data_IF_980654543995
#
_entry.id   IF_980654543995
#
_cell.length_a   1.000
_cell.length_b   1.000
_cell.length_c   1.000
_cell.angle_alpha   90.00
_cell.angle_beta   90.00
_cell.angle_gamma   90.00
#
_symmetry.space_group_name_H-M   'P 1'
#
loop_
_entity.id
_entity.type
_entity.pdbx_description
1 polymer ?
#
# COMPACT_ATOMS: atom_id res chain seq x y z
N UNK A 1 4.86 17.21 -11.98
CA UNK A 1 6.67 17.66 -11.28
C UNK A 1 6.72 16.45 -10.19
N UNK A 2 5.81 16.44 -9.18
CA UNK A 2 6.60 16.37 -8.02
C UNK A 2 5.62 14.92 -7.85
N UNK A 3 4.95 14.54 -8.44
CA UNK A 3 4.60 13.11 -8.72
C UNK A 3 5.35 12.64 -9.32
N UNK A 4 5.85 13.20 -10.73
CA UNK A 4 7.34 11.99 -11.11
C UNK A 4 8.47 11.50 -10.10
N UNK A 5 8.67 12.29 -9.21
CA UNK A 5 9.86 12.15 -8.09
C UNK A 5 9.03 11.25 -7.28
N UNK A 6 8.07 11.30 -6.56
CA UNK A 6 7.20 10.43 -5.64
C UNK A 6 7.03 9.12 -6.63
N UNK A 7 6.82 8.66 -7.70
CA UNK A 7 6.37 7.76 -8.29
C UNK A 7 8.02 6.80 -8.48
N UNK A 8 8.65 7.62 -8.52
CA UNK A 8 10.42 6.63 -9.40
C UNK A 8 10.56 6.71 -8.12
N UNK A 9 10.38 7.37 -6.80
CA UNK A 9 10.89 6.91 -5.69
C UNK A 9 10.37 5.29 -5.30
N UNK A 10 8.85 5.49 -5.58
CA UNK A 10 7.87 4.12 -5.11
C UNK A 10 8.63 2.82 -6.29
N UNK A 11 8.81 2.71 -7.53
CA UNK A 11 9.41 2.26 -9.01
C UNK A 11 10.67 1.20 -8.06
N UNK A 12 11.86 2.26 -7.16
CA UNK A 12 12.67 1.54 -6.94
C UNK A 12 12.66 1.57 -5.52
N UNK A 13 11.94 1.72 -4.29
CA UNK A 13 12.07 0.96 -3.66
C UNK A 13 10.84 -0.06 -3.65
N UNK A 14 10.05 -0.65 -3.93
CA UNK A 14 9.05 -1.88 -4.62
C UNK A 14 10.36 -2.70 -5.12
N UNK A 15 11.19 -1.78 -6.27
CA UNK A 15 12.58 -3.38 -6.72
C UNK A 15 13.31 -3.63 -5.96
N UNK A 16 13.26 -3.03 -4.64
CA UNK A 16 14.29 -4.03 -3.76
C UNK A 16 14.13 -4.90 -3.69
N UNK A 17 15.51 -5.65 -3.03
CA UNK A 17 15.28 -7.40 -2.85
C UNK A 17 14.91 -6.92 -0.76
N UNK A 18 15.77 -6.10 -0.52
CA UNK A 18 14.66 -5.72 1.03
C UNK A 18 14.18 -4.42 1.10
N UNK A 19 13.11 -4.74 1.94
CA UNK A 19 12.86 -3.36 2.67
C UNK A 19 11.97 -3.27 1.25
N UNK A 20 11.44 -3.82 0.44
CA UNK A 20 10.81 -3.41 -0.64
C UNK A 20 9.45 -3.02 -0.79
N UNK A 21 9.08 -3.33 0.92
CA UNK A 21 7.30 -2.63 1.01
C UNK A 21 7.44 -0.91 1.46
N UNK A 22 6.52 -0.27 0.73
CA UNK A 22 6.05 1.41 0.93
C UNK A 22 5.14 1.49 1.24
N UNK A 23 4.92 3.03 2.12
CA UNK A 23 4.10 3.09 2.82
C UNK A 23 4.07 4.87 1.82
N UNK A 24 2.89 5.04 1.29
CA UNK A 24 2.71 6.44 0.74
C UNK A 24 2.14 7.28 2.43
N UNK A 25 2.42 8.30 2.37
CA UNK A 25 1.83 9.31 3.57
C UNK A 25 1.21 10.91 2.76
N UNK A 26 0.59 11.36 3.59
CA UNK A 26 0.05 12.58 2.81
C UNK A 26 -0.63 12.97 3.34
N UNK A 27 -1.94 13.89 3.30
CA UNK A 27 -3.23 14.49 3.48
C UNK A 27 -4.39 13.86 2.79
N UNK A 28 -5.64 14.01 2.96
CA UNK A 28 -6.47 13.38 2.51
C UNK A 28 -6.45 14.11 1.13
N UNK A 29 -6.58 13.57 -0.23
CA UNK A 29 -6.67 13.52 -1.44
C UNK A 29 -5.45 14.05 -1.78
N UNK A 30 -4.29 13.63 -1.32
CA UNK A 30 -3.29 14.72 -2.25
C UNK A 30 -2.88 13.83 -3.10
N UNK A 31 -3.84 12.51 -4.08
CA UNK A 31 -3.28 11.31 -4.84
C UNK A 31 -3.05 10.13 -4.69
N UNK A 32 -2.81 9.72 -3.12
CA UNK A 32 -1.58 8.57 -2.88
C UNK A 32 -2.28 7.50 -3.67
N UNK A 33 -3.55 6.92 -4.20
CA UNK A 33 -4.10 5.92 -4.68
C UNK A 33 -3.69 6.60 -6.21
N UNK A 34 -3.74 7.27 -6.94
CA UNK A 34 -3.27 7.91 -7.89
C UNK A 34 -1.90 7.42 -8.32
N UNK A 35 -0.54 7.53 -7.37
CA UNK A 35 0.73 7.00 -7.54
C UNK A 35 0.33 5.59 -7.74
N UNK A 36 -0.11 4.96 -7.14
CA UNK A 36 -0.64 3.39 -7.14
C UNK A 36 -0.96 2.92 -8.70
N UNK A 37 -1.84 3.74 -8.92
CA UNK A 37 -2.28 3.56 -10.49
C UNK A 37 -1.45 4.12 -11.76
N UNK A 38 -0.12 5.00 -10.90
CA UNK A 38 0.55 5.55 -12.09
C UNK A 38 2.29 4.33 -12.02
N UNK A 39 1.69 3.78 -10.86
CA UNK A 39 3.04 2.35 -10.50
C UNK A 39 2.39 1.23 -11.46
N UNK A 40 1.04 0.78 -11.47
CA UNK A 40 0.15 -0.13 -12.44
C UNK A 40 0.24 0.39 -14.00
N UNK A 41 0.75 1.64 -14.29
CA UNK A 41 0.48 1.84 -15.57
C UNK A 41 2.14 1.73 -16.08
N UNK A 42 3.53 2.16 -15.60
CA UNK A 42 4.13 1.94 -15.89
C UNK A 42 4.29 0.53 -16.24
N UNK A 43 3.90 -0.23 -15.22
CA UNK A 43 4.45 -1.78 -15.45
C UNK A 43 3.80 -2.59 -16.43
N UNK A 44 2.53 -2.00 -16.36
CA UNK A 44 2.04 -2.14 -18.27
C UNK A 44 2.94 -1.95 -19.41
N UNK A 45 3.08 -0.74 -19.29
CA UNK A 45 4.20 -0.46 -20.55
C UNK A 45 5.75 -0.54 -20.56
N UNK A 46 6.05 -1.28 -19.61
CA UNK A 46 7.44 -2.21 -19.81
C UNK A 46 8.01 -0.93 -18.92
N UNK A 47 8.02 -0.20 -18.87
CA UNK A 47 8.81 1.13 -18.43
C UNK A 47 9.42 1.15 -17.00
N UNK A 48 9.74 -0.23 -16.02
CA UNK A 48 10.46 -0.33 -14.79
C UNK A 48 11.47 -1.40 -14.76
N UNK A 49 12.10 -1.31 -13.51
CA UNK A 49 13.00 -2.30 -13.73
C UNK A 49 12.61 -3.92 -14.05
N UNK A 50 13.35 -4.90 -14.32
CA UNK A 50 12.86 -6.25 -14.93
C UNK A 50 12.60 -6.71 -13.37
N UNK A 51 13.06 -6.56 -12.59
CA UNK A 51 12.83 -7.37 -11.30
C UNK A 51 10.89 -7.23 -10.67
N UNK A 52 10.30 -6.10 -11.18
CA UNK A 52 8.85 -6.58 -11.16
C UNK A 52 7.98 -6.42 -12.60
N UNK A 53 8.90 -5.96 -13.33
CA UNK A 53 8.17 -5.86 -14.79
C UNK A 53 7.14 -6.51 -15.58
N UNK A 54 7.12 -8.02 -14.11
CA UNK A 54 6.19 -8.78 -14.35
C UNK A 54 5.23 -9.14 -13.58
N UNK A 55 4.91 -8.41 -12.54
CA UNK A 55 4.21 -7.90 -10.99
C UNK A 55 3.01 -7.13 -11.73
N UNK A 56 2.01 -7.70 -10.90
CA UNK A 56 0.31 -6.92 -11.27
C UNK A 56 0.16 -5.95 -9.98
N UNK A 57 -0.59 -5.18 -9.90
CA UNK A 57 -1.05 -4.31 -9.12
C UNK A 57 -2.31 -4.71 -8.69
N UNK A 58 -2.51 -5.16 -7.39
CA UNK A 58 -4.32 -5.52 -6.58
C UNK A 58 -4.49 -4.87 -5.76
N UNK A 59 -5.34 -3.98 -5.58
CA UNK A 59 -5.84 -2.77 -4.63
C UNK A 59 -6.61 -3.64 -3.73
N UNK A 60 -6.63 -3.52 -2.40
CA UNK A 60 -6.93 -3.93 -1.40
C UNK A 60 -8.18 -2.86 -0.51
N UNK A 61 -9.54 -2.87 -0.83
CA UNK A 61 -10.41 -1.70 0.05
C UNK A 61 -10.82 -2.54 0.67
N UNK A 62 -9.94 -2.05 2.11
CA UNK A 62 -10.77 -2.23 3.43
C UNK A 62 -12.18 -2.22 4.01
N UNK A 63 -13.03 -1.22 3.26
CA UNK A 63 -14.44 -1.09 3.48
C UNK A 63 -14.93 -2.23 2.85
N UNK A 64 -14.61 -2.35 1.53
CA UNK A 64 -15.65 -3.37 0.97
C UNK A 64 -15.19 -5.19 1.88
N UNK A 65 -14.04 -5.31 2.25
CA UNK A 65 -13.38 -6.26 2.78
C UNK A 65 -14.61 -6.97 3.95
N UNK A 66 -14.69 -5.75 4.61
CA UNK A 66 -15.25 -5.73 6.00
C UNK A 66 -16.97 -5.53 5.25
N UNK A 67 -17.37 -5.00 4.41
CA UNK A 67 -18.65 -4.85 4.05
C UNK A 67 -19.47 -6.26 3.50
N UNK A 68 -20.71 -5.98 4.84
CA UNK A 68 -21.70 -7.76 3.41
C UNK A 68 -20.84 -8.52 5.07
N UNK A 69 -20.17 -8.38 6.07
CA UNK A 69 -19.34 -9.33 6.52
C UNK A 69 -20.45 -8.94 8.14
N UNK A 70 -21.21 -10.07 8.46
CA UNK A 70 -22.17 -9.73 9.70
C UNK A 70 -21.22 -10.37 10.82
N UNK A 71 -20.75 -11.38 11.03
CA UNK A 71 -20.02 -12.26 11.82
C UNK A 71 -18.18 -12.28 11.90
N UNK A 72 -17.47 -12.22 12.49
CA UNK A 72 -16.30 -12.25 13.13
C UNK A 72 -15.76 -12.96 11.74
N UNK A 73 -16.05 -14.31 11.91
CA UNK A 73 -16.00 -15.87 10.78
C UNK A 73 -16.03 -15.36 9.52
N UNK A 74 -17.06 -14.53 9.09
CA UNK A 74 -16.99 -14.03 7.56
C UNK A 74 -16.13 -13.33 7.31
N UNK A 75 -15.61 -12.52 8.48
CA UNK A 75 -14.44 -11.46 7.93
C UNK A 75 -12.85 -12.49 8.12
N UNK A 76 -12.85 -13.57 8.88
CA UNK A 76 -11.93 -14.23 8.84
C UNK A 76 -11.44 -15.17 7.69
N UNK A 77 -12.51 -15.42 7.26
CA UNK A 77 -12.52 -16.62 5.90
C UNK A 77 -12.05 -15.40 4.70
N UNK A 78 -12.68 -14.52 4.74
CA UNK A 78 -12.31 -13.83 3.74
C UNK A 78 -11.44 -13.43 3.34
N UNK A 79 -10.28 -13.02 4.93
CA UNK A 79 -8.76 -12.60 5.20
C UNK A 79 -8.14 -14.33 4.77
N UNK A 80 -8.17 -15.22 4.95
CA UNK A 80 -8.26 -16.58 4.66
C UNK A 80 -7.76 -16.80 3.21
N UNK A 81 -9.21 -16.50 2.34
CA UNK A 81 -9.01 -16.74 0.91
C UNK A 81 -8.45 -15.84 0.60
N UNK A 82 -8.29 -14.30 0.78
CA UNK A 82 -7.15 -13.71 0.52
C UNK A 82 -5.73 -13.72 0.90
N UNK A 83 -5.00 -14.40 1.36
CA UNK A 83 -3.76 -14.98 1.99
C UNK A 83 -3.83 -16.11 1.18
N UNK A 84 -4.53 -16.99 0.82
CA UNK A 84 -4.46 -18.55 0.00
C UNK A 84 -3.81 -17.75 -1.54
N UNK A 85 -4.90 -16.86 -2.08
CA UNK A 85 -4.67 -16.39 -3.43
C UNK A 85 -3.57 -15.60 -3.58
N UNK A 86 -3.31 -14.89 -2.48
CA UNK A 86 -1.77 -14.08 -2.67
C UNK A 86 -0.52 -15.16 -2.67
N UNK A 87 -0.64 -16.49 -1.78
CA UNK A 87 0.68 -17.50 -1.83
C UNK A 87 0.34 -18.12 -3.32
N UNK A 88 -0.69 -17.81 -4.05
CA UNK A 88 -0.77 -18.45 -4.93
C UNK A 88 0.18 -17.77 -6.20
N UNK A 89 -0.43 -16.34 -6.16
CA UNK A 89 0.32 -15.53 -7.01
C UNK A 89 1.45 -14.60 -6.93
N UNK A 90 3.26 -15.25 -6.78
CA UNK A 90 3.58 -14.35 -5.92
C UNK A 90 4.25 -12.99 -6.80
N UNK A 91 3.28 -12.77 -7.93
CA UNK A 91 3.58 -11.45 -8.41
C UNK A 91 2.87 -10.35 -8.50
N UNK A 92 2.25 -10.54 -7.25
CA UNK A 92 1.30 -9.27 -6.68
C UNK A 92 2.36 -8.33 -5.72
N UNK A 93 1.97 -7.13 -6.05
CA UNK A 93 2.01 -5.44 -5.47
C UNK A 93 0.62 -5.49 -4.98
N UNK A 94 0.45 -5.82 -3.85
CA UNK A 94 -0.69 -5.21 -3.25
C UNK A 94 -0.93 -3.91 -2.32
N UNK A 95 -1.80 -3.10 -3.13
CA UNK A 95 -1.75 -1.70 -2.40
C UNK A 95 -3.05 -1.67 -1.58
N UNK A 96 -3.10 -1.25 -0.08
CA UNK A 96 -3.94 -1.03 0.80
C UNK A 96 -4.03 0.27 0.93
N UNK A 97 -5.09 0.99 0.81
CA UNK A 97 -5.69 2.14 1.36
C UNK A 97 -5.83 2.00 2.50
N UNK A 98 -5.27 3.38 3.07
CA UNK A 98 -5.57 3.84 5.06
C UNK A 98 -5.51 2.22 6.10
N UNK A 99 -3.76 1.87 5.19
CA UNK A 99 -3.18 0.50 5.94
C UNK A 99 -3.07 0.92 7.74
N UNK A 100 -3.43 1.66 8.27
CA UNK A 100 -3.55 1.67 9.66
C UNK A 100 -4.48 1.04 10.40
N UNK A 101 -5.08 0.90 9.67
CA UNK A 101 -6.64 0.20 10.02
C UNK A 101 -5.92 -1.26 10.21
N UNK A 102 -4.94 -1.60 9.62
CA UNK A 102 -4.76 -3.40 9.73
C UNK A 102 -3.77 -3.28 11.05
N UNK A 103 -2.93 -2.42 10.33
CA UNK A 103 -1.71 -2.24 11.54
C UNK A 103 -1.71 -1.73 12.45
N UNK A 104 -1.82 -2.21 13.72
CA UNK A 104 -1.92 -1.04 14.93
C UNK A 104 -3.34 -1.00 15.32
N UNK A 105 -4.35 -1.73 15.18
CA UNK A 105 -5.58 -1.33 15.29
C UNK A 105 -6.18 -2.09 17.00
N UNK A 106 -5.73 -1.43 17.72
CA UNK A 106 -6.29 -2.37 19.08
C UNK A 106 -7.79 -1.79 19.39
N UNK A 107 -8.18 -1.19 18.35
CA UNK A 107 -9.92 -0.78 19.11
C UNK A 107 -10.74 -1.86 18.30
N UNK A 108 -10.49 -2.65 17.66
CA UNK A 108 -11.56 -3.51 16.90
C UNK A 108 -10.77 -4.84 16.53
N UNK A 109 -11.42 -6.27 16.58
CA UNK A 109 -11.29 -7.26 16.69
C UNK A 109 -10.13 -7.83 15.14
N UNK A 110 -11.53 -7.46 14.80
CA UNK A 110 -11.37 -7.43 13.33
C UNK A 110 -10.28 -6.91 12.48
N UNK A 111 -10.00 -5.84 12.68
CA UNK A 111 -8.70 -5.02 12.36
C UNK A 111 -7.60 -5.89 12.66
N UNK A 112 -7.31 -6.48 13.83
CA UNK A 112 -6.27 -6.59 14.53
C UNK A 112 -6.17 -8.71 14.07
N UNK A 113 -6.88 -9.00 13.23
CA UNK A 113 -7.02 -10.27 12.96
C UNK A 113 -6.44 -10.01 11.49
N UNK A 114 -6.54 -9.30 10.83
CA UNK A 114 -6.67 -8.89 9.24
C UNK A 114 -5.12 -8.78 9.18
N UNK A 115 -4.53 -7.41 10.43
CA UNK A 115 -2.97 -7.33 10.51
C UNK A 115 -2.23 -8.97 10.99
N UNK A 116 -2.70 -9.17 11.57
CA UNK A 116 -2.17 -11.03 12.65
C UNK A 116 -2.12 -11.81 10.82
N UNK A 117 -2.80 -11.81 10.08
CA UNK A 117 -2.98 -12.66 8.98
C UNK A 117 -1.81 -12.45 7.99
N UNK A 118 -1.82 -10.90 7.74
CA UNK A 118 -1.06 -10.08 6.54
C UNK A 118 1.01 -10.32 7.07
N UNK A 119 0.91 -10.25 8.63
CA UNK A 119 2.09 -10.27 9.12
C UNK A 119 2.83 -11.43 9.02
N UNK A 120 2.93 -12.47 8.72
CA UNK A 120 3.39 -13.29 8.06
C UNK A 120 4.20 -13.57 6.93
N UNK A 121 3.15 -13.17 5.69
CA UNK A 121 3.34 -12.77 4.27
C UNK A 121 4.49 -11.90 4.02
N UNK A 122 3.62 -10.38 5.34
CA UNK A 122 4.92 -9.46 4.99
C UNK A 122 6.42 -9.93 5.34
N UNK A 123 6.50 -10.72 6.36
CA UNK A 123 7.94 -11.49 6.90
C UNK A 123 8.75 -11.87 6.25
N UNK A 124 7.90 -12.84 5.59
CA UNK A 124 8.32 -13.78 4.49
C UNK A 124 9.10 -12.93 3.29
N UNK A 125 8.82 -11.88 2.93
CA UNK A 125 9.67 -11.09 1.75
C UNK A 125 8.83 -11.51 0.45
N UNK A 126 7.75 -12.69 0.49
CA UNK A 126 7.09 -13.02 -0.80
C UNK A 126 6.07 -11.79 -1.22
N UNK A 127 5.28 -11.05 -0.51
CA UNK A 127 4.67 -10.28 -0.60
C UNK A 127 4.83 -8.78 -0.81
N UNK A 128 5.05 -8.15 -1.59
CA UNK A 128 5.22 -6.53 -1.65
C UNK A 128 3.91 -5.67 -1.56
N UNK A 129 4.04 -4.84 -0.68
CA UNK A 129 2.62 -4.19 -0.47
C UNK A 129 3.00 -2.59 -0.35
N UNK A 130 2.45 -2.14 -0.89
CA UNK A 130 1.88 -0.36 -0.89
C UNK A 130 0.84 -0.04 -0.12
N UNK A 131 1.67 0.48 1.02
CA UNK A 131 0.29 1.24 2.35
C UNK A 131 0.05 2.90 2.02
N UNK A 132 -1.49 3.26 2.04
CA UNK A 132 -1.51 4.38 2.06
C UNK A 132 -2.13 4.95 3.39
N UNK A 133 -1.47 6.02 4.08
CA UNK A 133 -2.18 6.45 5.31
C UNK A 133 -1.74 8.45 5.20
N UNK A 134 -2.68 8.69 6.04
CA UNK A 134 -2.14 9.79 6.58
C UNK A 134 -0.72 10.12 7.25
N UNK A 135 0.08 11.03 7.46
CA UNK A 135 0.93 11.44 8.54
C UNK A 135 1.04 11.32 9.91
N UNK A 136 -0.88 12.13 10.19
CA UNK A 136 -1.03 11.77 11.53
C UNK A 136 -0.99 10.32 12.23
N UNK A 137 -1.84 9.49 11.31
CA UNK A 137 -1.88 7.61 11.05
C UNK A 137 -0.54 7.23 11.26
N UNK A 138 0.25 7.75 10.42
CA UNK A 138 1.57 7.07 10.37
C UNK A 138 1.87 7.20 11.52
N UNK A 139 2.13 8.10 12.17
CA UNK A 139 3.03 8.45 13.38
C UNK A 139 2.29 7.63 14.74
N UNK A 140 0.94 8.09 14.27
CA UNK A 140 0.21 6.92 15.70
C UNK A 140 0.24 5.43 15.87
N UNK A 141 0.86 4.84 14.59
CA UNK A 141 0.51 3.90 14.50
C UNK A 141 1.64 3.57 14.06
N UNK A 142 2.40 3.27 12.64
CA UNK A 142 3.96 2.77 12.55
C UNK A 142 4.95 3.22 13.02
N UNK A 143 5.08 4.60 13.83
CA UNK A 143 6.11 4.70 14.87
C UNK A 143 6.19 3.60 15.89
N UNK A 144 4.95 3.18 16.63
CA UNK A 144 5.05 2.56 17.84
C UNK A 144 4.78 1.26 17.86
N UNK A 145 4.47 0.60 16.27
CA UNK A 145 5.37 -0.55 15.75
C UNK A 145 6.29 -0.97 15.14
N UNK A 146 7.25 -0.70 15.81
CA UNK A 146 8.78 -0.99 15.26
C UNK A 146 9.06 -1.62 14.14
N UNK A 147 8.55 -3.15 14.81
CA UNK A 147 8.27 -4.36 14.03
C UNK A 147 8.44 -4.47 12.89
N UNK A 148 7.15 -3.73 12.09
CA UNK A 148 6.21 -3.39 10.47
C UNK A 148 6.85 -2.21 10.58
N UNK A 149 7.44 -1.36 11.06
CA UNK A 149 7.65 0.18 10.07
C UNK A 149 9.31 -0.30 9.68
N UNK A 150 10.35 -1.38 10.21
CA UNK A 150 11.53 -1.70 10.23
C UNK A 150 11.23 -2.60 8.32
N UNK A 151 9.66 -2.69 8.29
CA UNK A 151 10.07 -3.65 6.90
C UNK A 151 8.99 -2.19 5.79
N UNK A 152 9.12 -0.99 6.02
CA UNK A 152 8.66 -0.38 5.19
C UNK A 152 9.15 0.92 5.07
N UNK A 153 9.61 1.10 3.95
CA UNK A 153 10.26 2.67 3.40
C UNK A 153 8.84 3.87 3.37
N UNK A 154 8.89 4.83 4.00
CA UNK A 154 8.13 5.88 4.11
C UNK A 154 8.71 6.64 2.95
N UNK A 155 7.82 7.02 2.20
CA UNK A 155 7.45 7.81 0.62
C UNK A 155 6.49 9.08 1.06
N UNK A 156 6.94 10.19 1.60
CA UNK A 156 5.90 11.23 1.49
C UNK A 156 5.07 11.75 -0.09
N UNK A 157 4.03 12.19 0.23
CA UNK A 157 3.21 12.53 -0.97
C UNK A 157 2.58 14.26 -0.39
N UNK A 158 3.31 15.00 -1.27
CA UNK A 158 3.24 16.62 -0.63
C UNK A 158 1.62 16.63 -1.62
N UNK A 159 1.00 17.81 -0.93
CA UNK A 159 -0.30 18.56 -1.91
C UNK A 159 0.59 19.36 -2.76
N UNK A 160 0.08 18.95 -3.97
CA UNK A 160 0.86 19.89 -5.61
C UNK A 160 0.74 21.45 -5.09
N UNK A 161 2.47 21.98 -5.09
CA UNK A 161 2.50 23.21 -4.84
C UNK A 161 1.66 23.74 -6.54
N UNK A 162 1.39 25.47 -5.66
CA UNK A 162 0.21 26.21 -6.96
C UNK A 162 0.66 26.51 -8.18
N UNK A 163 2.30 25.64 -8.87
CA UNK A 163 2.72 25.91 -9.77
C UNK A 163 2.75 24.55 -10.28
N UNK A 164 2.36 23.47 -9.92
CA UNK A 164 2.38 22.32 -10.36
C UNK A 164 0.92 22.10 -10.31
N UNK A 165 -0.07 22.81 -9.92
CA UNK A 165 -1.50 22.65 -9.81
C UNK A 165 -1.84 23.21 -11.09
N UNK A 166 -1.41 24.56 -11.49
CA UNK A 166 -1.34 25.22 -12.72
C UNK A 166 -0.69 24.08 -14.47
N UNK A 167 0.10 23.08 -13.88
CA UNK A 167 0.85 22.69 -14.37
C UNK A 167 -0.58 21.82 -14.94
N UNK A 168 -1.22 21.12 -14.17
CA UNK A 168 -1.55 19.91 -14.50
C UNK A 168 -3.17 20.43 -14.77
N UNK A 169 -3.99 21.42 -14.80
CA UNK A 169 -4.66 21.85 -15.39
C UNK A 169 -4.68 22.70 -16.55
N UNK A 170 -3.45 22.75 -17.16
CA UNK A 170 -2.90 22.97 -18.54
C UNK A 170 -3.04 21.55 -19.44
N UNK A 171 -2.36 20.70 -18.13
CA UNK A 171 -2.79 19.24 -19.51
C UNK A 171 -3.91 18.76 -19.63
N UNK A 172 -4.91 18.86 -18.99
CA UNK A 172 -6.63 18.83 -18.75
C UNK A 172 -6.88 19.56 -19.63
#
# INVERSE_FOLDING_TARGET
>A
VGRRDVLRDLVQTVARKKKSNCVLTGGSGVGKTAIAQGLAKLIVEGKVPDVIKNKTVWELDMTKLVAGTKYRGDFEERMKQLGEALQKQPDIILFIDEIHQIIGAGSTNQSMDAGNMLKPALASGKLKVIGATTDEEYRKVFEKETALARRFTKVSVDEPSVKDAKEVLKQT
#
